data_IF_782503402703
#
_entry.id   IF_782503402703
#
_cell.length_a   1.000
_cell.length_b   1.000
_cell.length_c   1.000
_cell.angle_alpha   90.00
_cell.angle_beta   90.00
_cell.angle_gamma   90.00
#
_symmetry.space_group_name_H-M   'P 1'
#
loop_
_entity.id
_entity.type
_entity.pdbx_description
1 polymer ?
#
# COMPACT_ATOMS: atom_id res chain seq x y z
N UNK A 1 48.88 -15.45 -1.66
CA UNK A 1 47.36 -16.33 -1.62
C UNK A 1 46.68 -16.01 -0.23
N UNK A 2 47.74 -16.31 0.29
CA UNK A 2 46.51 -15.42 1.90
C UNK A 2 46.22 -13.89 2.62
N UNK A 3 47.25 -13.01 1.18
CA UNK A 3 46.71 -11.49 0.79
C UNK A 3 45.14 -11.34 0.34
N UNK A 4 45.23 -12.11 -0.54
CA UNK A 4 43.54 -11.86 -1.01
C UNK A 4 42.39 -12.82 -0.45
N UNK A 5 42.82 -13.55 0.53
CA UNK A 5 41.55 -13.91 0.90
C UNK A 5 41.00 -13.24 2.37
N UNK A 6 42.47 -12.18 3.44
CA UNK A 6 42.23 -11.35 3.81
C UNK A 6 41.23 -10.70 3.15
N UNK A 7 41.55 -9.82 2.30
CA UNK A 7 41.12 -8.54 1.41
C UNK A 7 39.50 -9.47 1.54
N UNK A 8 39.06 -10.85 0.50
CA UNK A 8 37.86 -10.42 0.42
C UNK A 8 36.93 -10.64 1.82
N UNK A 9 37.56 -11.26 2.61
CA UNK A 9 36.95 -11.72 4.05
C UNK A 9 36.55 -9.74 4.59
N UNK A 10 37.40 -9.24 4.65
CA UNK A 10 37.53 -7.73 4.96
C UNK A 10 36.37 -6.98 3.86
N UNK A 11 36.75 -6.89 2.43
CA UNK A 11 35.33 -6.69 2.30
C UNK A 11 33.84 -7.12 2.39
N UNK A 12 33.71 -8.85 2.52
CA UNK A 12 32.32 -9.08 2.95
C UNK A 12 32.02 -8.65 4.41
N UNK A 13 32.48 -9.07 5.16
CA UNK A 13 32.50 -7.94 6.64
C UNK A 13 32.04 -6.48 6.62
N UNK A 14 32.51 -5.93 5.50
CA UNK A 14 32.23 -4.35 5.89
C UNK A 14 31.10 -4.19 4.71
N UNK A 15 31.08 -5.01 3.55
CA UNK A 15 29.78 -5.05 3.34
C UNK A 15 28.43 -5.22 3.79
N UNK A 16 28.94 -6.60 4.72
CA UNK A 16 27.93 -7.18 5.66
C UNK A 16 27.12 -6.06 6.87
N UNK A 17 28.21 -5.12 6.85
CA UNK A 17 27.81 -4.09 8.31
C UNK A 17 27.49 -3.20 7.49
N UNK A 18 27.65 -2.63 6.01
CA UNK A 18 26.61 -1.65 5.57
C UNK A 18 25.76 -2.10 5.44
N UNK A 19 25.32 -3.19 5.05
CA UNK A 19 24.10 -3.81 4.92
C UNK A 19 22.86 -3.93 6.35
N UNK A 20 24.02 -4.25 7.22
CA UNK A 20 23.16 -4.44 8.58
C UNK A 20 22.66 -3.30 9.80
N UNK A 21 23.50 -1.78 8.81
CA UNK A 21 23.57 -0.31 9.57
C UNK A 21 22.18 0.12 8.86
N UNK A 22 21.63 -0.36 7.95
CA UNK A 22 20.08 0.56 6.97
C UNK A 22 19.14 -0.53 7.22
N UNK A 23 18.53 -1.12 8.87
CA UNK A 23 17.40 -1.45 9.05
C UNK A 23 16.52 -0.40 9.10
N UNK A 24 15.74 0.08 8.16
CA UNK A 24 15.07 1.39 7.72
C UNK A 24 14.32 1.48 8.87
N UNK A 25 14.49 2.15 9.87
CA UNK A 25 13.13 2.59 11.20
C UNK A 25 12.54 3.92 10.40
N UNK A 26 11.30 3.73 10.28
CA UNK A 26 10.74 5.05 9.82
C UNK A 26 11.57 6.34 10.29
N UNK A 27 11.23 7.05 10.11
CA UNK A 27 11.43 8.65 10.05
C UNK A 27 11.01 8.94 11.53
N UNK A 28 11.00 9.49 13.00
CA UNK A 28 10.74 10.17 13.81
C UNK A 28 9.04 10.95 13.52
N UNK A 29 8.12 10.63 14.28
CA UNK A 29 6.81 11.64 14.28
C UNK A 29 7.13 13.22 14.55
N UNK A 30 6.84 14.19 13.16
CA UNK A 30 6.78 15.83 13.61
C UNK A 30 6.46 16.36 14.76
N UNK A 31 7.02 17.20 14.94
CA UNK A 31 6.50 17.67 16.18
C UNK A 31 5.10 19.00 15.87
N UNK A 32 4.06 19.27 16.78
CA UNK A 32 3.11 19.44 16.32
C UNK A 32 3.22 20.75 15.68
N UNK A 33 4.41 21.60 16.23
CA UNK A 33 4.88 22.87 15.11
C UNK A 33 5.45 22.48 14.01
N UNK A 34 6.14 21.57 13.70
CA UNK A 34 6.47 21.36 12.34
C UNK A 34 5.85 20.85 11.61
N UNK A 35 4.83 19.79 12.11
CA UNK A 35 3.30 19.32 11.64
C UNK A 35 2.75 20.81 10.72
N UNK A 36 2.12 21.23 11.63
CA UNK A 36 1.44 22.80 10.81
C UNK A 36 2.02 23.63 9.99
N UNK A 37 3.57 23.56 10.35
CA UNK A 37 4.42 24.35 9.40
C UNK A 37 4.35 23.77 8.16
N UNK A 38 4.38 22.17 7.73
CA UNK A 38 4.45 21.87 6.53
C UNK A 38 2.93 21.68 6.27
N UNK A 39 2.14 21.57 6.70
CA UNK A 39 0.61 21.78 6.50
C UNK A 39 0.99 22.92 5.63
N UNK A 40 0.88 23.97 6.37
CA UNK A 40 0.70 25.56 5.68
C UNK A 40 1.96 25.90 4.38
N UNK A 41 2.89 25.05 4.43
CA UNK A 41 3.48 25.03 3.14
C UNK A 41 2.64 24.25 1.90
N UNK A 42 2.27 23.31 2.49
CA UNK A 42 1.32 21.86 1.33
C UNK A 42 0.27 22.64 0.88
N UNK A 43 -0.12 23.44 1.34
CA UNK A 43 -1.46 24.45 1.33
C UNK A 43 -0.94 25.31 0.26
N UNK A 44 -0.10 25.53 -0.22
CA UNK A 44 0.63 26.95 -0.33
C UNK A 44 1.25 26.75 -2.01
N UNK A 45 1.21 25.05 -2.06
CA UNK A 45 1.84 24.40 -3.19
C UNK A 45 3.21 23.78 -2.91
N UNK A 46 3.49 23.74 -2.08
CA UNK A 46 4.84 22.88 -1.65
C UNK A 46 5.00 21.68 -2.04
N UNK A 47 5.57 20.80 -2.80
CA UNK A 47 5.65 19.65 -3.01
C UNK A 47 6.52 18.85 -2.09
N UNK A 48 7.42 19.44 -1.53
CA UNK A 48 8.50 18.98 -0.76
C UNK A 48 8.24 19.13 1.01
N UNK A 49 7.27 20.06 1.46
CA UNK A 49 6.71 19.72 2.27
C UNK A 49 5.40 18.71 2.81
N UNK A 50 4.62 18.59 1.83
CA UNK A 50 3.57 17.20 1.45
C UNK A 50 4.78 16.30 1.88
N UNK A 51 5.84 15.62 0.93
CA UNK A 51 6.54 14.61 1.11
C UNK A 51 7.14 14.89 2.35
N UNK A 52 7.41 15.46 2.86
CA UNK A 52 8.08 15.20 4.48
C UNK A 52 6.46 14.85 5.37
N UNK A 53 5.50 15.15 5.51
CA UNK A 53 4.32 15.01 5.93
C UNK A 53 3.88 13.32 5.42
N UNK A 54 4.43 12.83 4.01
CA UNK A 54 3.77 11.35 4.02
C UNK A 54 5.06 10.50 4.50
N UNK A 55 6.13 10.92 4.58
CA UNK A 55 7.69 10.04 5.06
C UNK A 55 7.34 9.79 6.62
N UNK A 56 6.85 11.34 7.45
CA UNK A 56 7.04 10.88 8.76
C UNK A 56 5.46 10.41 9.26
N UNK A 57 4.56 9.82 8.57
CA UNK A 57 3.49 9.43 8.57
C UNK A 57 2.95 7.49 7.97
N UNK A 58 4.21 7.22 7.77
CA UNK A 58 4.38 5.95 7.00
C UNK A 58 4.36 4.77 8.26
N UNK A 59 4.38 5.18 9.55
CA UNK A 59 4.77 4.59 10.49
C UNK A 59 3.13 4.53 10.83
N UNK A 60 2.21 5.08 10.60
CA UNK A 60 0.67 5.28 10.71
C UNK A 60 0.46 3.96 9.87
N UNK A 61 0.41 3.97 8.56
CA UNK A 61 0.05 2.88 8.18
C UNK A 61 0.55 1.44 8.35
N UNK A 62 2.11 1.23 9.15
CA UNK A 62 2.15 0.07 9.18
C UNK A 62 1.27 -0.38 10.43
N UNK A 63 1.53 0.72 11.74
CA UNK A 63 0.61 0.55 12.85
C UNK A 63 -0.79 0.14 12.46
N UNK A 64 -1.81 0.65 11.34
CA UNK A 64 -3.07 -0.06 11.02
C UNK A 64 -3.11 -1.27 10.16
N UNK A 65 -2.41 -1.91 9.60
CA UNK A 65 -2.07 -2.96 9.25
C UNK A 65 -1.91 -3.74 9.85
N UNK A 66 -0.75 -3.66 10.85
CA UNK A 66 -0.62 -4.63 11.94
C UNK A 66 -1.38 -4.72 12.98
N UNK A 67 -2.24 -3.69 13.71
CA UNK A 67 -3.75 -3.48 14.13
C UNK A 67 -4.67 -4.38 13.68
N UNK A 68 -5.29 -4.73 12.55
CA UNK A 68 -6.58 -4.75 11.96
C UNK A 68 -6.52 -6.03 11.08
N UNK A 69 -4.81 -6.23 10.48
CA UNK A 69 -4.86 -7.25 9.39
C UNK A 69 -3.42 -8.32 9.87
N UNK A 70 -3.33 -9.01 11.57
CA UNK A 70 -2.79 -9.66 11.49
C UNK A 70 -2.17 -10.74 11.00
N UNK A 71 -3.43 -11.38 10.83
CA UNK A 71 -3.52 -12.89 10.11
C UNK A 71 -3.14 -13.21 8.32
N UNK A 72 -2.99 -12.06 7.53
CA UNK A 72 -3.03 -12.10 6.14
C UNK A 72 -1.64 -12.43 5.91
N UNK A 73 -1.30 -13.46 4.73
CA UNK A 73 -0.21 -13.12 4.13
C UNK A 73 0.13 -12.36 3.14
N UNK A 74 -0.92 -11.26 3.14
CA UNK A 74 -0.78 -10.31 2.09
C UNK A 74 -0.33 -8.93 2.69
N UNK A 75 0.38 -8.78 3.84
CA UNK A 75 0.52 -7.68 4.75
C UNK A 75 1.53 -6.44 3.69
N UNK A 76 1.96 -7.02 3.14
CA UNK A 76 3.02 -5.90 2.18
C UNK A 76 2.16 -5.13 1.39
N UNK A 77 1.25 -6.04 0.57
CA UNK A 77 0.29 -5.21 -0.25
C UNK A 77 -0.95 -4.67 0.36
N UNK A 78 -1.44 -4.84 1.61
CA UNK A 78 -2.30 -4.06 2.63
C UNK A 78 -1.16 -2.53 2.60
N UNK A 79 -0.11 -2.79 3.02
CA UNK A 79 0.73 -1.62 3.40
C UNK A 79 0.92 -0.46 2.10
N UNK A 80 1.07 -1.08 0.92
CA UNK A 80 1.18 -0.37 -0.37
C UNK A 80 -0.34 0.52 -0.58
N UNK A 81 -1.32 -0.62 -0.39
CA UNK A 81 -2.67 0.05 -0.56
C UNK A 81 -2.68 1.63 0.46
N UNK A 82 -2.63 0.95 1.57
CA UNK A 82 -2.58 1.97 2.91
C UNK A 82 -1.84 3.28 2.54
N UNK A 83 -0.70 2.92 2.03
CA UNK A 83 0.17 4.44 1.39
C UNK A 83 -0.14 4.81 0.46
N UNK A 84 -1.03 4.41 -0.58
CA UNK A 84 -2.03 5.06 -1.43
C UNK A 84 -2.70 5.96 -0.68
N UNK A 85 -3.37 5.61 0.25
CA UNK A 85 -4.56 6.18 0.72
C UNK A 85 -4.03 7.29 1.70
N UNK A 86 -2.81 7.03 2.32
CA UNK A 86 -2.19 8.25 2.88
C UNK A 86 -1.96 9.35 2.06
N UNK A 87 -1.27 9.01 0.95
CA UNK A 87 -1.16 9.98 0.11
C UNK A 87 -2.17 10.66 -0.08
N UNK A 88 -3.26 9.72 -0.90
CA UNK A 88 -4.48 10.97 -1.07
C UNK A 88 -5.17 11.72 0.21
N UNK A 89 -5.11 11.09 1.73
CA UNK A 89 -5.21 11.79 2.95
C UNK A 89 -4.84 13.07 2.90
N UNK A 90 -3.14 12.60 2.69
CA UNK A 90 -2.62 14.16 3.17
C UNK A 90 -2.87 15.03 1.82
N UNK A 91 -2.72 14.60 0.91
CA UNK A 91 -3.10 15.76 -0.03
C UNK A 91 -4.46 15.99 -0.38
N UNK A 92 -5.47 15.82 0.28
CA UNK A 92 -7.12 16.24 0.29
C UNK A 92 -7.01 16.78 1.70
N UNK A 93 -6.06 16.92 2.90
CA UNK A 93 -6.56 17.25 3.88
C UNK A 93 -6.61 18.64 3.93
N UNK A 94 -7.62 19.19 5.31
CA UNK A 94 -8.20 20.73 5.00
C UNK A 94 -7.81 20.66 6.69
N UNK A 95 -7.14 21.39 7.61
CA UNK A 95 -7.14 21.71 8.49
C UNK A 95 -8.33 22.65 9.17
N UNK A 96 -8.62 23.58 8.49
CA UNK A 96 -10.07 23.95 8.97
C UNK A 96 -11.34 23.46 9.58
N UNK A 97 -11.38 22.24 8.89
CA UNK A 97 -12.68 21.07 9.05
C UNK A 97 -12.17 20.75 10.65
N UNK A 98 -11.01 21.13 11.67
CA UNK A 98 -10.93 20.89 13.17
C UNK A 98 -10.34 19.65 13.29
N UNK A 99 -10.07 19.02 12.21
CA UNK A 99 -9.69 17.38 13.01
C UNK A 99 -8.08 17.18 12.53
N UNK A 100 -7.73 16.32 13.39
CA UNK A 100 -6.16 16.35 13.21
C UNK A 100 -5.78 15.37 12.07
N UNK A 101 -4.65 15.71 11.88
CA UNK A 101 -3.69 15.07 10.36
C UNK A 101 -4.14 13.58 10.94
N UNK A 102 -3.51 13.07 11.55
CA UNK A 102 -3.34 11.88 11.61
C UNK A 102 -4.69 11.03 11.88
N UNK A 103 -5.43 11.65 12.90
CA UNK A 103 -7.31 10.87 12.42
C UNK A 103 -7.60 10.97 11.60
N UNK A 104 -7.58 12.14 10.24
CA UNK A 104 -8.28 12.55 8.91
C UNK A 104 -6.88 11.25 8.13
N UNK A 105 -5.96 10.81 8.23
CA UNK A 105 -4.84 10.09 7.61
C UNK A 105 -5.39 8.77 7.87
N UNK A 106 -5.46 8.54 9.12
CA UNK A 106 -5.31 7.02 9.47
C UNK A 106 -7.15 6.58 8.80
N UNK A 107 -8.00 7.47 9.00
CA UNK A 107 -9.53 7.21 7.99
C UNK A 107 -9.41 6.50 6.74
N UNK A 108 -8.28 8.14 5.53
CA UNK A 108 -7.73 7.75 4.80
C UNK A 108 -7.11 6.05 4.30
N UNK A 109 -6.38 5.97 4.93
CA UNK A 109 -5.94 4.31 5.03
C UNK A 109 -6.47 3.20 5.36
N UNK A 110 -7.42 3.26 6.20
CA UNK A 110 -8.29 2.57 6.89
C UNK A 110 -9.49 2.12 5.06
N UNK A 111 -10.38 3.28 4.68
CA UNK A 111 -11.33 3.00 3.49
C UNK A 111 -9.95 2.69 2.44
N UNK A 112 -9.26 3.15 2.27
CA UNK A 112 -8.32 2.22 0.83
C UNK A 112 -8.39 0.90 1.05
N UNK A 113 -7.86 0.47 2.35
CA UNK A 113 -7.38 -0.86 2.56
C UNK A 113 -9.23 -1.58 2.44
N UNK A 114 -9.86 -1.10 2.95
CA UNK A 114 -11.59 -1.78 2.94
C UNK A 114 -12.39 -1.83 1.12
N UNK A 115 -12.08 -0.60 0.70
CA UNK A 115 -12.30 -0.49 -0.63
C UNK A 115 -11.48 -1.28 -1.54
N UNK A 116 -10.49 -2.11 -1.33
CA UNK A 116 -9.67 -2.89 -2.20
C UNK A 116 -10.27 -4.37 -1.79
N UNK A 117 -10.11 -4.59 -0.86
CA UNK A 117 -10.67 -6.39 0.14
C UNK A 117 -12.39 -6.37 -0.40
N UNK A 118 -13.43 -4.97 -0.35
CA UNK A 118 -14.56 -5.24 -0.97
C UNK A 118 -14.68 -5.15 -2.56
N UNK A 119 -13.83 -4.75 -3.18
CA UNK A 119 -13.16 -4.94 -4.71
C UNK A 119 -13.03 -6.30 -5.09
N UNK A 120 -12.04 -7.24 -4.57
CA UNK A 120 -11.95 -8.26 -4.21
C UNK A 120 -12.63 -9.13 -3.94
N UNK A 121 -13.69 -9.08 -3.15
CA UNK A 121 -13.96 -10.11 -2.64
C UNK A 121 -15.77 -10.10 -4.08
N UNK A 122 -16.10 -8.53 -4.55
CA UNK A 122 -17.02 -8.63 -5.42
C UNK A 122 -16.31 -9.40 -6.58
N UNK A 123 -15.11 -9.28 -7.34
CA UNK A 123 -14.75 -9.93 -8.14
C UNK A 123 -14.46 -10.88 -8.03
N UNK A 124 -14.09 -12.16 -7.06
CA UNK A 124 -14.50 -13.21 -6.54
C UNK A 124 -15.58 -13.57 -6.83
N UNK A 125 -16.69 -13.22 -5.77
CA UNK A 125 -18.06 -13.51 -6.11
C UNK A 125 -18.69 -13.32 -7.34
N UNK A 126 -17.84 -12.76 -8.14
CA UNK A 126 -18.37 -12.41 -9.79
C UNK A 126 -17.95 -13.75 -10.28
N UNK A 127 -16.53 -14.14 -10.01
CA UNK A 127 -16.07 -15.24 -10.77
C UNK A 127 -16.42 -16.48 -10.19
N UNK A 128 -16.74 -16.77 -9.15
CA UNK A 128 -16.96 -18.06 -8.58
C UNK A 128 -18.95 -18.50 -8.86
N UNK A 129 -19.03 -19.85 -8.80
CA UNK A 129 -20.35 -19.78 -9.51
C UNK A 129 -21.47 -19.62 -7.68
N UNK A 130 -22.09 -19.07 -7.80
CA UNK A 130 -23.46 -19.09 -6.65
C UNK A 130 -23.50 -20.10 -6.18
N UNK A 131 -23.27 -20.43 -4.78
CA UNK A 131 -22.83 -21.68 -3.97
C UNK A 131 -24.78 -22.37 -4.20
N UNK A 132 -25.21 -21.57 -4.60
CA UNK A 132 -26.72 -22.62 -4.53
C UNK A 132 -27.93 -22.13 -5.73
N UNK A 133 -26.54 -22.08 -6.49
CA UNK A 133 -26.93 -22.32 -8.62
C UNK A 133 -27.45 -23.94 -9.13
N UNK A 134 -26.79 -24.83 -8.47
CA UNK A 134 -27.15 -25.94 -8.68
C UNK A 134 -26.36 -26.72 -10.12
N UNK A 135 -25.34 -25.60 -10.35
CA UNK A 135 -24.41 -25.86 -11.73
C UNK A 135 -23.05 -26.46 -11.32
N UNK A 136 -22.87 -27.61 -12.11
CA UNK A 136 -21.42 -28.52 -11.35
C UNK A 136 -20.31 -27.21 -12.09
N UNK A 137 -19.45 -27.23 -11.07
CA UNK A 137 -18.22 -26.74 -11.13
C UNK A 137 -17.43 -26.70 -13.14
N UNK A 138 -17.51 -28.08 -13.52
CA UNK A 138 -17.31 -28.33 -14.54
C UNK A 138 -18.06 -27.53 -15.71
N UNK A 139 -19.34 -27.28 -15.39
CA UNK A 139 -20.21 -26.48 -16.38
C UNK A 139 -20.17 -24.54 -16.22
N UNK A 140 -19.66 -24.45 -15.23
CA UNK A 140 -19.25 -22.77 -14.89
C UNK A 140 -17.87 -22.83 -15.51
N UNK A 141 -17.00 -23.37 -15.98
CA UNK A 141 -15.75 -23.76 -16.10
C UNK A 141 -15.59 -23.36 -17.87
N UNK A 142 -16.49 -24.05 -18.36
CA UNK A 142 -16.91 -24.03 -19.63
C UNK A 142 -18.10 -23.02 -20.35
N UNK A 143 -18.75 -22.32 -18.99
CA UNK A 143 -19.41 -21.39 -19.51
C UNK A 143 -18.50 -20.15 -19.68
N UNK A 144 -17.66 -19.90 -17.99
CA UNK A 144 -16.67 -18.85 -18.37
C UNK A 144 -15.60 -18.41 -19.22
N UNK A 145 -14.82 -19.91 -19.82
CA UNK A 145 -13.91 -19.73 -21.15
C UNK A 145 -14.46 -19.70 -22.33
N UNK A 146 -15.80 -20.07 -22.53
CA UNK A 146 -16.42 -19.39 -23.77
C UNK A 146 -16.98 -17.59 -23.90
N UNK A 147 -16.86 -17.05 -22.31
CA UNK A 147 -17.41 -15.95 -22.11
C UNK A 147 -15.93 -14.88 -22.49
N UNK A 148 -15.01 -15.82 -21.90
CA UNK A 148 -13.68 -14.84 -22.22
C UNK A 148 -13.50 -15.11 -23.49
N UNK A 149 -13.40 -16.22 -24.20
CA UNK A 149 -13.40 -16.49 -25.87
C UNK A 149 -14.01 -15.17 -26.56
N UNK A 150 -15.44 -15.27 -25.99
CA UNK A 150 -16.29 -13.97 -26.59
C UNK A 150 -15.81 -12.60 -26.39
N UNK A 151 -15.32 -12.45 -25.07
CA UNK A 151 -15.12 -10.65 -24.72
C UNK A 151 -13.59 -11.15 -25.32
N UNK A 152 -12.33 -11.69 -25.55
CA UNK A 152 -11.62 -11.44 -26.43
C UNK A 152 -11.35 -10.90 -27.73
N UNK A 153 -12.64 -12.19 -28.72
CA UNK A 153 -13.04 -11.23 -29.94
C UNK A 153 -13.76 -10.19 -29.82
N UNK A 154 -14.05 -9.83 -29.13
CA UNK A 154 -14.70 -8.21 -29.48
C UNK A 154 -13.82 -7.24 -29.27
N UNK A 155 -12.82 -6.97 -28.24
CA UNK A 155 -11.51 -6.49 -28.30
C UNK A 155 -10.63 -6.36 -29.47
N UNK A 156 -10.57 -7.78 -30.25
CA UNK A 156 -9.62 -7.47 -31.51
C UNK A 156 -10.57 -7.10 -32.35
N UNK A 157 -11.74 -6.38 -32.70
CA UNK A 157 -12.24 -5.70 -33.91
C UNK A 157 -12.46 -4.13 -33.51
N UNK A 158 -11.86 -4.00 -32.25
CA UNK A 158 -11.67 -2.57 -32.12
C UNK A 158 -10.45 -2.07 -32.30
N UNK A 159 -9.42 -2.78 -33.02
CA UNK A 159 -8.54 -2.22 -33.69
C UNK A 159 -8.32 -2.30 -35.43
#
# INVERSE_FOLDING_TARGET
MLSAAVYLLTHSLLLSLHLAGNTGSFPKPLSAKEERECVERMLAGDIEARNVLIEHNLRLVAHIVKKYYTQTDEQDDLISIGTIGLIKGISSYRPEKGTRLATYAARCVENAILSQRLLLEHKLRFLLPPENAGVSFRDWTTAFSSWCAVSAKKLSLHR
#
